data_IF_830135903933
#
_entry.id   IF_830135903933
#
_cell.length_a   1.000
_cell.length_b   1.000
_cell.length_c   1.000
_cell.angle_alpha   90.00
_cell.angle_beta   90.00
_cell.angle_gamma   90.00
#
_symmetry.space_group_name_H-M   'P 1'
#
loop_
_entity.id
_entity.type
_entity.pdbx_description
1 polymer ?
#
# COMPACT_ATOMS: atom_id res chain seq x y z
N UNK A 1 -1.42 -27.00 16.59
CA UNK A 1 -2.38 -26.12 16.25
C UNK A 1 -1.72 -24.86 15.78
N UNK A 2 -1.77 -24.22 14.31
CA UNK A 2 -1.03 -23.82 13.59
C UNK A 2 -1.09 -22.34 13.58
N UNK A 3 0.12 -21.39 14.34
CA UNK A 3 0.09 -20.08 14.60
C UNK A 3 0.40 -19.67 13.43
N UNK A 4 -0.29 -19.28 12.24
CA UNK A 4 0.48 -17.84 11.41
C UNK A 4 -0.90 -16.92 10.78
N UNK A 5 -0.46 -15.20 11.72
CA UNK A 5 0.03 -14.66 10.48
C UNK A 5 1.31 -14.06 10.62
N UNK A 6 2.45 -13.83 10.20
CA UNK A 6 3.65 -13.44 10.67
C UNK A 6 3.61 -12.08 10.20
N UNK A 7 2.80 -11.78 8.94
CA UNK A 7 2.66 -10.63 7.74
C UNK A 7 1.16 -10.23 7.79
N UNK A 8 0.97 -8.54 7.66
CA UNK A 8 1.69 -7.58 7.76
C UNK A 8 2.23 -7.83 8.91
N UNK A 9 3.54 -7.05 9.01
CA UNK A 9 4.24 -6.25 9.87
C UNK A 9 4.43 -4.86 10.06
N UNK A 10 3.65 -4.47 11.28
CA UNK A 10 4.13 -3.14 11.72
C UNK A 10 5.81 -2.98 11.88
N UNK A 11 6.22 -2.03 11.24
CA UNK A 11 8.12 -1.21 11.38
C UNK A 11 8.05 -0.17 12.13
N UNK A 12 7.13 0.74 11.59
CA UNK A 12 6.88 2.26 11.99
C UNK A 12 5.55 2.30 11.80
N UNK A 13 5.23 3.22 13.07
CA UNK A 13 3.36 3.66 13.16
C UNK A 13 2.58 3.89 12.08
N UNK A 14 2.02 2.73 11.52
CA UNK A 14 1.15 2.73 10.63
C UNK A 14 2.05 2.60 8.81
N UNK A 15 3.25 2.55 9.69
CA UNK A 15 4.22 1.37 8.57
C UNK A 15 3.78 -0.30 8.75
N UNK A 16 3.35 -1.09 7.30
CA UNK A 16 3.60 -2.36 7.19
C UNK A 16 4.34 -2.93 6.15
N UNK A 17 4.90 -3.80 5.74
CA UNK A 17 5.73 -4.73 5.45
C UNK A 17 5.02 -6.25 5.61
N UNK A 18 4.57 -6.90 3.64
CA UNK A 18 4.23 -7.56 3.57
C UNK A 18 4.24 -8.02 2.32
N UNK A 19 4.72 -9.57 2.27
CA UNK A 19 5.21 -10.54 0.79
C UNK A 19 3.89 -10.20 -0.10
N UNK A 20 4.72 -9.93 -1.49
CA UNK A 20 3.55 -9.52 -2.44
C UNK A 20 2.81 -11.17 -2.91
N UNK A 21 1.82 -11.36 -2.73
CA UNK A 21 0.78 -12.61 -2.91
C UNK A 21 0.33 -12.78 -3.95
N UNK A 22 0.21 -11.77 -5.35
CA UNK A 22 -0.20 -12.10 -6.28
C UNK A 22 -1.26 -10.93 -6.81
N UNK A 23 -2.08 -11.38 -7.95
CA UNK A 23 -3.19 -10.35 -8.43
C UNK A 23 -4.31 -11.17 -8.65
N UNK A 24 -5.54 -10.38 -8.33
CA UNK A 24 -6.62 -11.17 -8.05
C UNK A 24 -7.72 -10.30 -8.80
N UNK A 25 -8.70 -10.96 -9.47
CA UNK A 25 -9.89 -10.17 -9.99
C UNK A 25 -11.14 -9.77 -9.27
N UNK A 26 -11.73 -10.31 -8.35
CA UNK A 26 -11.72 -9.99 -7.23
C UNK A 26 -11.77 -8.30 -6.47
N UNK A 27 -10.82 -7.96 -7.17
CA UNK A 27 -10.48 -6.80 -6.48
C UNK A 27 -10.43 -5.43 -7.79
N UNK A 28 -10.55 -4.60 -6.96
CA UNK A 28 -10.94 -2.86 -8.26
C UNK A 28 -9.66 -2.44 -8.06
N UNK A 29 -9.64 -2.07 -8.90
CA UNK A 29 -7.98 -0.83 -9.96
C UNK A 29 -7.56 -0.38 -8.51
N UNK A 30 -8.71 -0.21 -7.85
CA UNK A 30 -8.13 0.97 -6.57
C UNK A 30 -8.09 0.06 -4.96
N UNK A 31 -8.42 -1.20 -5.11
CA UNK A 31 -8.17 -1.69 -3.68
C UNK A 31 -7.08 -2.32 -3.72
N UNK A 32 -6.53 -3.11 -2.08
CA UNK A 32 -5.38 -3.39 -1.97
C UNK A 32 -6.17 -5.30 -1.08
N UNK A 33 -5.78 -6.41 -1.31
CA UNK A 33 -6.18 -7.11 -0.68
C UNK A 33 -5.41 -8.13 0.35
N UNK A 34 -5.49 -7.95 1.87
CA UNK A 34 -4.58 -8.47 2.79
C UNK A 34 -5.99 -9.54 3.77
N UNK A 35 -5.81 -10.87 3.59
CA UNK A 35 -6.05 -11.65 4.50
C UNK A 35 -6.83 -10.98 6.09
N UNK A 36 -8.02 -10.93 6.29
CA UNK A 36 -8.60 -10.39 7.07
C UNK A 36 -8.15 -10.67 9.18
N UNK A 37 -7.32 -12.29 9.47
CA UNK A 37 -7.14 -12.80 10.43
C UNK A 37 -5.49 -11.69 10.69
N UNK A 38 -4.83 -11.62 9.71
CA UNK A 38 -3.46 -10.74 8.95
C UNK A 38 -3.32 -9.34 9.94
N UNK A 39 -4.47 -8.59 8.86
CA UNK A 39 -4.75 -7.26 9.71
C UNK A 39 -5.30 -7.35 11.14
N UNK A 40 -6.32 -8.16 11.46
CA UNK A 40 -6.70 -7.83 12.74
C UNK A 40 -5.47 -8.38 14.07
N UNK A 41 -4.65 -9.13 13.57
CA UNK A 41 -3.74 -9.67 14.56
C UNK A 41 -2.29 -8.70 14.55
N UNK A 42 -1.77 -8.30 13.36
CA UNK A 42 -0.76 -7.64 13.20
C UNK A 42 -0.73 -6.07 12.60
N UNK A 43 -1.58 -5.39 12.86
CA UNK A 43 -2.17 -4.29 12.16
C UNK A 43 -2.64 -3.46 12.69
N UNK A 44 -2.64 -2.27 12.80
CA UNK A 44 -2.96 -1.04 13.72
C UNK A 44 -4.46 -0.64 12.26
N UNK A 45 -4.44 -1.27 11.18
CA UNK A 45 -5.05 -0.63 10.13
C UNK A 45 -6.77 -1.42 10.28
N UNK A 46 -7.52 -0.47 9.43
CA UNK A 46 -8.89 -0.56 9.86
C UNK A 46 -9.11 -0.56 8.56
N UNK A 47 -10.01 -1.77 7.91
CA UNK A 47 -10.53 -2.06 6.69
C UNK A 47 -11.79 -1.18 6.13
N UNK A 48 -12.36 -0.32 7.30
CA UNK A 48 -13.82 0.12 6.85
C UNK A 48 -13.36 1.37 6.64
N UNK A 49 -12.08 2.14 7.16
CA UNK A 49 -11.73 3.80 7.52
C UNK A 49 -10.39 3.95 6.01
N UNK A 50 -9.60 3.30 6.74
CA UNK A 50 -8.12 3.38 5.88
C UNK A 50 -7.92 3.20 4.56
N UNK A 51 -7.16 4.35 4.23
CA UNK A 51 -6.80 4.12 3.00
C UNK A 51 -5.18 3.90 3.15
N UNK A 52 -4.69 3.48 1.74
CA UNK A 52 -3.10 2.71 2.07
C UNK A 52 -2.37 3.38 0.80
N UNK A 53 -1.28 3.47 0.83
CA UNK A 53 -0.13 3.57 0.02
C UNK A 53 0.34 2.32 -0.04
N UNK A 54 0.95 1.88 -1.70
CA UNK A 54 1.66 0.86 -2.03
C UNK A 54 2.83 1.24 -2.27
N UNK A 55 3.90 1.01 -1.74
CA UNK A 55 4.98 1.25 -2.29
C UNK A 55 5.98 -0.54 -2.10
N UNK A 56 6.79 -0.71 -3.21
CA UNK A 56 8.31 -1.85 -3.10
C UNK A 56 8.78 -1.14 -1.99
N UNK A 57 9.38 -2.50 -0.99
CA UNK A 57 10.41 -2.32 -0.13
C UNK A 57 11.53 -1.96 -0.81
N UNK A 58 12.36 -0.75 -0.61
CA UNK A 58 14.03 -1.08 -0.93
C UNK A 58 14.40 -0.85 -2.22
N UNK A 59 13.08 0.09 -3.14
CA UNK A 59 12.80 1.05 -4.23
C UNK A 59 12.21 2.23 -4.17
N UNK A 60 12.81 2.83 -4.73
CA UNK A 60 12.51 4.75 -5.00
C UNK A 60 11.04 4.47 -5.37
N UNK A 61 9.96 4.13 -5.45
CA UNK A 61 8.77 3.94 -5.97
C UNK A 61 7.57 4.96 -5.33
N UNK A 62 8.27 6.26 -4.39
CA UNK A 62 7.07 7.37 -3.82
C UNK A 62 7.07 8.16 -4.88
N UNK A 63 6.04 8.73 -5.05
CA UNK A 63 5.30 9.64 -6.01
C UNK A 63 5.50 10.54 -5.01
N UNK A 64 4.97 11.77 -5.54
CA UNK A 64 4.58 13.16 -4.71
C UNK A 64 3.72 12.77 -4.05
N UNK A 65 3.28 13.32 -2.83
CA UNK A 65 1.93 12.95 -2.05
C UNK A 65 0.79 13.45 -2.65
N UNK A 66 0.83 14.32 -3.65
CA UNK A 66 -0.79 14.86 -4.29
C UNK A 66 -0.83 13.83 -6.04
N UNK A 67 0.26 13.00 -6.37
CA UNK A 67 -0.27 12.26 -7.43
C UNK A 67 0.05 10.77 -7.02
N UNK A 68 -0.04 10.25 -5.48
CA UNK A 68 0.62 9.30 -5.60
C UNK A 68 -0.90 8.52 -4.72
N UNK A 69 -1.47 7.85 -5.66
CA UNK A 69 -2.86 7.01 -5.41
C UNK A 69 -2.70 5.97 -3.77
N UNK A 70 -4.12 6.39 -3.81
CA UNK A 70 -4.21 6.10 -2.20
C UNK A 70 -5.76 4.15 -2.65
N UNK A 71 -5.28 3.62 -2.28
CA UNK A 71 -6.21 2.30 -2.13
C UNK A 71 -7.03 1.85 -0.98
N UNK A 72 -8.06 1.59 -1.23
CA UNK A 72 -8.79 0.63 -0.53
C UNK A 72 -8.31 -0.26 0.03
N UNK A 73 -8.28 -0.90 1.91
CA UNK A 73 -7.78 -1.94 2.16
C UNK A 73 -8.93 -2.62 2.54
N UNK A 74 -8.78 -4.01 1.96
CA UNK A 74 -10.22 -5.03 1.27
C UNK A 74 -9.26 -6.26 2.58
N UNK A 75 -10.10 -6.25 3.21
CA UNK A 75 -10.16 -7.81 4.43
C UNK A 75 -10.56 -8.93 3.50
N UNK A 76 -9.60 -9.91 2.89
CA UNK A 76 -9.88 -11.09 2.58
C UNK A 76 -9.94 -11.79 3.09
N UNK A 77 -11.69 -12.97 2.86
CA UNK A 77 -12.52 -13.79 3.36
C UNK A 77 -12.83 -14.76 2.49
N UNK A 78 -13.80 -15.84 3.16
CA UNK A 78 -14.57 -17.19 2.07
C UNK A 78 -15.31 -15.53 0.97
N UNK A 79 -15.91 -14.28 1.14
CA UNK A 79 -16.40 -14.03 -0.55
C UNK A 79 -15.30 -13.93 -0.96
N UNK A 80 -14.02 -13.84 -1.01
CA UNK A 80 -13.24 -13.65 -2.22
C UNK A 80 -11.70 -14.39 -2.23
N UNK A 81 -12.57 -15.76 -2.71
CA UNK A 81 -11.91 -17.15 -2.41
C UNK A 81 -10.70 -16.86 -3.05
N UNK A 82 -10.32 -16.40 -4.87
CA UNK A 82 -9.33 -15.82 -5.28
C UNK A 82 -8.30 -15.41 -4.81
N UNK A 83 -8.58 -14.41 -4.46
CA UNK A 83 -7.80 -13.37 -3.59
C UNK A 83 -7.20 -13.87 -2.23
N UNK A 84 -7.80 -14.61 -1.52
CA UNK A 84 -7.83 -15.25 -0.29
C UNK A 84 -6.92 -16.46 -0.51
N UNK A 85 -6.87 -17.05 -1.23
CA UNK A 85 -5.80 -18.55 -1.84
C UNK A 85 -4.75 -17.59 -2.00
N UNK A 86 -4.55 -16.40 -2.47
CA UNK A 86 -3.22 -15.82 -2.78
C UNK A 86 -2.11 -15.20 -1.34
N UNK A 87 -3.17 -15.22 0.11
CA UNK A 87 -2.76 -14.32 1.00
C UNK A 87 -2.94 -15.62 2.22
N UNK A 88 -1.94 -16.30 1.81
CA UNK A 88 -2.49 -17.90 3.23
C UNK A 88 -2.35 -17.34 4.47
N UNK A 89 -1.17 -16.22 4.69
CA UNK A 89 -0.25 -15.60 5.71
C UNK A 89 -0.39 -14.11 6.16
N UNK A 90 -0.85 -13.25 4.95
CA UNK A 90 -1.52 -11.95 4.86
C UNK A 90 -0.51 -11.00 3.99
N UNK A 91 -0.29 -11.80 3.13
CA UNK A 91 0.33 -10.75 1.59
C UNK A 91 -0.05 -10.13 1.13
N UNK A 92 -0.09 -9.27 0.49
CA UNK A 92 -0.64 -7.70 -0.27
C UNK A 92 -0.94 -8.90 -1.74
N UNK A 93 -2.54 -8.75 -2.18
CA UNK A 93 -2.72 -9.14 -3.63
C UNK A 93 -3.74 -7.81 -4.48
N UNK A 94 -2.83 -7.31 -5.01
CA UNK A 94 -3.29 -6.25 -5.92
C UNK A 94 -4.21 -6.71 -6.91
N UNK A 95 -4.81 -5.56 -7.73
CA UNK A 95 -5.79 -6.03 -9.01
C UNK A 95 -5.05 -6.63 -10.01
N UNK A 96 -5.93 -6.93 -10.95
CA UNK A 96 -5.33 -7.22 -11.89
C UNK A 96 -5.47 -6.05 -12.92
N UNK A 97 -4.72 -5.57 -13.30
CA UNK A 97 -4.08 -4.56 -14.58
C UNK A 97 -3.42 -3.48 -13.29
N UNK A 98 -3.37 -3.44 -12.53
CA UNK A 98 -2.47 -3.06 -11.64
C UNK A 98 -1.02 -2.46 -11.95
N UNK A 99 -0.66 -3.14 -13.23
CA UNK A 99 0.76 -2.61 -13.64
C UNK A 99 0.74 -1.46 -14.65
N UNK A 100 -0.71 -0.92 -15.19
CA UNK A 100 -1.07 -0.15 -15.57
C UNK A 100 -1.10 1.13 -15.12
N UNK A 101 -1.94 1.11 -13.84
CA UNK A 101 -2.22 2.33 -12.64
C UNK A 101 -0.63 2.78 -11.72
N UNK A 102 0.19 1.95 -12.33
CA UNK A 102 1.70 1.81 -11.56
C UNK A 102 3.11 2.37 -12.26
N UNK A 103 2.89 2.20 -13.37
CA UNK A 103 3.52 3.02 -14.74
C UNK A 103 4.02 4.49 -14.24
N UNK A 104 5.44 5.14 -14.24
CA UNK A 104 6.47 4.13 -14.56
C UNK A 104 7.06 2.87 -13.61
N UNK A 105 6.67 2.89 -12.84
CA UNK A 105 7.34 2.31 -11.57
C UNK A 105 7.21 0.32 -12.28
N UNK A 106 8.22 -0.43 -11.67
CA UNK A 106 8.56 -1.86 -11.97
C UNK A 106 6.85 -2.63 -10.99
N UNK A 107 6.48 -3.34 -11.80
CA UNK A 107 5.60 -3.89 -11.05
C UNK A 107 5.59 -5.24 -10.22
N UNK A 108 5.09 -5.38 -8.78
CA UNK A 108 5.92 -6.33 -7.91
C UNK A 108 5.62 -7.89 -8.86
N UNK A 109 6.80 -9.07 -8.35
CA UNK A 109 7.12 -10.17 -8.62
C UNK A 109 7.11 -10.97 -7.77
N UNK A 110 6.70 -12.42 -7.79
CA UNK A 110 7.02 -12.90 -6.44
C UNK A 110 8.23 -13.03 -5.52
N UNK A 111 8.31 -13.04 -4.39
CA UNK A 111 9.18 -12.37 -3.97
C UNK A 111 9.98 -11.51 -3.57
N UNK A 112 9.22 -9.97 -3.96
CA UNK A 112 8.87 -8.71 -3.42
C UNK A 112 8.44 -8.41 -2.45
N UNK A 113 8.84 -7.74 -1.27
CA UNK A 113 7.90 -6.78 -0.25
C UNK A 113 7.22 -5.50 -0.51
N UNK A 114 5.94 -5.83 -0.01
CA UNK A 114 5.36 -4.87 -0.49
C UNK A 114 4.97 -4.08 0.76
N UNK A 115 5.06 -2.53 0.83
CA UNK A 115 5.05 -1.26 1.63
C UNK A 115 3.81 -1.19 1.80
N UNK A 116 3.20 -0.68 3.29
CA UNK A 116 2.01 -0.41 3.28
C UNK A 116 2.23 0.83 3.97
N UNK A 117 1.76 1.96 3.47
CA UNK A 117 1.99 3.00 4.20
C UNK A 117 -0.19 3.76 4.61
N UNK A 118 -0.70 3.46 5.74
CA UNK A 118 -1.67 4.17 6.28
C UNK A 118 -1.74 5.88 6.06
N UNK A 119 -2.26 5.87 4.93
CA UNK A 119 -3.11 7.39 4.87
C UNK A 119 -4.04 7.85 5.72
N UNK A 120 -3.66 8.39 6.85
CA UNK A 120 -4.91 8.70 7.64
C UNK A 120 -5.77 9.33 6.96
N UNK A 121 -7.29 9.01 6.40
CA UNK A 121 -8.07 9.65 5.97
C UNK A 121 -8.56 10.92 6.82
N UNK A 122 -8.46 10.70 8.49
CA UNK A 122 -8.43 11.28 9.56
C UNK A 122 -7.99 12.66 9.68
N UNK A 123 -6.95 12.77 8.92
CA UNK A 123 -5.64 13.52 9.57
C UNK A 123 -5.39 14.77 8.56
N UNK A 124 -5.71 14.46 7.14
CA UNK A 124 -4.98 15.53 5.82
C UNK A 124 -6.54 16.44 6.15
N UNK A 125 -7.69 16.29 6.44
CA UNK A 125 -8.56 17.18 6.16
C UNK A 125 -8.53 18.10 8.04
N UNK A 126 -7.68 18.27 8.70
CA UNK A 126 -6.84 18.96 9.71
C UNK A 126 -6.58 19.70 9.54
N UNK A 127 -5.29 20.09 8.88
CA UNK A 127 -4.56 21.03 8.37
C UNK A 127 -3.60 21.23 6.56
N UNK A 128 -4.29 21.55 5.97
CA UNK A 128 -4.28 21.75 4.71
C UNK A 128 -2.76 22.46 4.34
N UNK A 129 -2.70 23.66 5.59
CA UNK A 129 -1.54 24.44 4.93
C UNK A 129 -0.37 23.61 5.52
N UNK A 130 -0.12 22.48 6.37
CA UNK A 130 1.21 21.62 6.28
C UNK A 130 1.26 21.25 5.34
N UNK A 131 0.45 20.58 4.72
CA UNK A 131 -0.37 19.59 3.34
C UNK A 131 0.54 21.34 2.69
N UNK A 132 0.55 22.16 2.49
CA UNK A 132 1.05 22.95 0.98
C UNK A 132 2.54 23.31 1.70
N UNK A 133 2.99 23.28 2.32
CA UNK A 133 4.38 23.49 2.83
C UNK A 133 5.26 22.12 2.53
N UNK A 134 4.68 20.51 2.55
CA UNK A 134 5.70 20.26 2.19
C UNK A 134 5.65 19.65 0.88
N UNK A 135 4.38 20.41 -0.06
CA UNK A 135 4.62 20.09 -1.17
C UNK A 135 5.44 21.08 -2.10
N UNK A 136 5.59 22.53 -1.09
CA UNK A 136 6.22 23.21 -1.72
C UNK A 136 8.10 22.56 -1.50
N UNK A 137 8.05 22.04 -0.78
CA UNK A 137 9.76 21.36 -0.21
C UNK A 137 9.87 20.76 -1.36
N UNK A 138 9.00 19.27 -1.13
CA UNK A 138 9.16 18.53 -2.66
C UNK A 138 9.50 19.31 -3.64
N UNK A 139 8.71 19.91 -4.08
CA UNK A 139 8.98 20.96 -5.18
C UNK A 139 10.24 21.58 -5.31
N UNK A 140 10.44 21.95 -4.67
CA UNK A 140 12.06 23.02 -4.48
C UNK A 140 13.05 21.65 -4.68
N UNK A 141 13.06 20.60 -4.14
CA UNK A 141 13.90 19.69 -3.84
C UNK A 141 14.28 19.26 -5.46
N UNK A 142 12.71 18.39 -6.37
CA UNK A 142 13.06 18.38 -7.27
C UNK A 142 13.66 19.06 -8.50
N UNK A 143 13.53 20.51 -8.47
CA UNK A 143 14.13 21.45 -9.42
C UNK A 143 15.76 21.82 -8.91
N UNK A 144 16.34 21.61 -7.92
CA UNK A 144 17.78 20.78 -7.50
C UNK A 144 18.18 19.82 -7.91
N UNK A 145 17.54 18.83 -8.53
CA UNK A 145 18.01 17.83 -8.80
C UNK A 145 17.59 17.41 -10.89
N UNK A 146 17.37 18.43 -11.13
CA UNK A 146 17.79 18.45 -12.80
C UNK A 146 19.20 19.31 -13.26
N UNK A 147 20.18 18.25 -13.79
CA UNK A 147 20.98 19.21 -14.07
C UNK A 147 20.85 19.99 -15.38
N UNK A 148 21.28 21.54 -15.20
CA UNK A 148 20.97 22.41 -16.61
C UNK A 148 21.85 21.21 -17.89
N UNK A 149 20.76 21.51 -18.74
CA UNK A 149 21.46 21.12 -20.42
C UNK A 149 22.37 21.84 -20.79
#
# INVERSE_FOLDING_TARGET
MEKQPPFPLETLRHWYVTPYGGRSRELDLDQVGIRRVALEVNTELDPAVDRVRIGLLGQRNTRPLLIDRTFELVALDETRPEALAKSPIGEAVLPEGDEVVRHPFRAPASGDSILINGVMAKRLQSDPEALAKALEAVLRESRRTRPAS
#
